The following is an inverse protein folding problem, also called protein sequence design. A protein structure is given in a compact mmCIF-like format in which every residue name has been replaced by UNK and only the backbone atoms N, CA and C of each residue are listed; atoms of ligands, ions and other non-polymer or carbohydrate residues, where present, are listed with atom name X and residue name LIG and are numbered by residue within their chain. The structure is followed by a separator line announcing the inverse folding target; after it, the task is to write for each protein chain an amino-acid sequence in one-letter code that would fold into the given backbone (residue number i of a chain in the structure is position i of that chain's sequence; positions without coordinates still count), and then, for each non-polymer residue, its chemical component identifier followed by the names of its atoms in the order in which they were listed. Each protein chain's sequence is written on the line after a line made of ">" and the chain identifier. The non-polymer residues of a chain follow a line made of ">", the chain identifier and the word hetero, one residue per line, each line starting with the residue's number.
data_IF_422242761189
#
_entry.id   IF_422242761189
#
_cell.length_a   1.000
_cell.length_b   1.000
_cell.length_c   1.000
_cell.angle_alpha   90.00
_cell.angle_beta   90.00
_cell.angle_gamma   90.00
#
_symmetry.space_group_name_H-M   'P 1'
#
loop_
_entity.id
_entity.type
_entity.pdbx_description
1 polymer ?
#
# COMPACT_ATOMS: atom_id res chain seq x y z
N UNK A 1 -18.28 57.42 36.43
CA UNK A 1 -17.26 56.51 35.21
C UNK A 1 -17.58 55.25 35.23
N UNK A 2 -18.92 54.92 34.44
CA UNK A 2 -18.80 53.49 34.50
C UNK A 2 -18.46 53.20 32.96
N UNK A 3 -17.39 51.72 33.23
CA UNK A 3 -16.75 51.91 31.67
C UNK A 3 -17.74 50.80 31.57
N UNK A 4 -18.02 50.37 30.43
CA UNK A 4 -19.20 49.41 29.25
C UNK A 4 -17.97 48.69 29.01
N UNK A 5 -17.89 47.43 29.77
CA UNK A 5 -17.05 46.46 28.17
C UNK A 5 -18.30 45.89 27.41
N UNK A 6 -17.98 46.00 26.14
CA UNK A 6 -18.55 46.00 24.86
C UNK A 6 -17.93 44.06 24.92
N UNK A 7 -18.58 43.26 25.03
CA UNK A 7 -18.39 41.85 24.82
C UNK A 7 -18.78 41.83 23.06
N UNK A 8 -17.55 41.63 22.29
CA UNK A 8 -17.89 41.36 21.25
C UNK A 8 -17.70 39.66 21.08
N UNK A 9 -19.31 38.94 21.19
CA UNK A 9 -19.34 37.34 20.59
C UNK A 9 -19.16 37.62 18.85
N UNK A 10 -17.74 36.78 18.57
CA UNK A 10 -17.31 36.74 17.49
C UNK A 10 -18.29 35.33 17.02
N UNK A 11 -18.87 35.75 16.08
CA UNK A 11 -19.48 34.23 15.78
C UNK A 11 -18.79 33.38 14.82
N UNK A 12 -18.40 32.41 15.34
CA UNK A 12 -17.30 31.55 14.40
C UNK A 12 -18.05 31.10 13.52
N UNK A 13 -18.67 31.48 12.31
CA UNK A 13 -19.27 30.86 11.24
C UNK A 13 -18.62 29.26 10.94
N UNK A 14 -19.30 28.10 11.54
CA UNK A 14 -18.34 26.86 10.97
C UNK A 14 -18.75 27.06 9.26
N UNK A 15 -17.83 26.83 8.59
CA UNK A 15 -18.11 26.73 7.36
C UNK A 15 -18.58 25.38 7.26
N UNK A 16 -19.21 24.95 7.27
CA UNK A 16 -19.99 23.65 6.84
C UNK A 16 -19.65 23.37 5.76
N UNK A 17 -19.05 21.80 5.84
CA UNK A 17 -18.14 21.48 5.01
C UNK A 17 -18.92 20.87 3.75
N UNK A 18 -18.74 21.48 2.49
CA UNK A 18 -19.48 21.08 1.48
C UNK A 18 -19.80 19.44 0.97
N UNK A 19 -21.17 19.22 1.29
CA UNK A 19 -21.53 18.04 0.57
C UNK A 19 -21.53 17.66 -1.30
N UNK A 20 -20.79 17.04 -1.56
CA UNK A 20 -20.58 16.13 -2.55
C UNK A 20 -21.13 14.73 -2.79
N UNK A 21 -22.26 15.21 -3.68
CA UNK A 21 -23.16 13.97 -4.04
C UNK A 21 -22.67 13.16 -5.82
N UNK A 22 -22.24 11.86 -5.56
CA UNK A 22 -21.72 11.27 -6.20
C UNK A 22 -22.59 10.19 -6.90
N UNK A 23 -23.20 10.08 -8.24
CA UNK A 23 -23.92 9.30 -9.12
C UNK A 23 -22.84 8.69 -9.44
N UNK A 24 -23.05 6.86 -8.77
CA UNK A 24 -22.82 5.55 -9.73
C UNK A 24 -23.64 4.92 -10.59
N UNK A 25 -23.03 4.58 -11.90
CA UNK A 25 -23.66 4.09 -12.81
C UNK A 25 -23.83 2.40 -12.33
N UNK A 26 -22.46 1.87 -11.67
CA UNK A 26 -22.52 0.45 -10.73
C UNK A 26 -21.66 1.27 -9.22
N UNK A 27 -22.09 0.40 -8.50
CA UNK A 27 -21.46 0.76 -7.06
C UNK A 27 -21.08 -0.90 -6.51
N UNK A 28 -19.66 -1.03 -6.46
CA UNK A 28 -19.29 -2.58 -6.26
C UNK A 28 -18.50 -2.84 -5.14
N UNK A 29 -19.25 -3.50 -4.40
CA UNK A 29 -18.42 -4.49 -3.34
C UNK A 29 -17.85 -5.46 -3.25
N UNK A 30 -16.90 -5.30 -3.24
CA UNK A 30 -15.45 -6.38 -3.56
C UNK A 30 -15.75 -7.37 -2.38
N UNK A 31 -16.24 -7.08 -1.29
CA UNK A 31 -16.13 -8.14 -0.37
C UNK A 31 -17.33 -8.81 0.18
N UNK A 32 -18.55 -8.53 -0.07
CA UNK A 32 -19.60 -9.46 -0.93
C UNK A 32 -20.05 -9.95 -2.42
N UNK A 33 -19.04 -9.28 -2.86
CA UNK A 33 -19.04 -9.51 -4.58
C UNK A 33 -20.42 -8.70 -4.98
N UNK A 34 -21.18 -7.58 -3.97
CA UNK A 34 -22.35 -7.03 -5.03
C UNK A 34 -22.16 -5.92 -6.00
N UNK A 35 -23.10 -5.76 -6.67
CA UNK A 35 -23.09 -4.55 -7.74
C UNK A 35 -24.09 -3.89 -8.04
N UNK A 36 -24.53 -3.01 -7.18
CA UNK A 36 -25.43 -2.21 -7.37
C UNK A 36 -25.24 -1.13 -8.18
N UNK A 37 -26.51 -0.95 -8.66
CA UNK A 37 -26.88 -0.05 -10.02
C UNK A 37 -27.66 1.07 -9.66
N UNK A 38 -27.00 2.14 -10.43
CA UNK A 38 -27.73 3.43 -10.01
C UNK A 38 -28.24 4.07 -8.69
N UNK A 39 -26.33 4.16 -8.20
CA UNK A 39 -26.72 4.40 -6.08
C UNK A 39 -26.01 5.91 -6.39
N UNK A 40 -26.12 6.57 -5.23
CA UNK A 40 -25.91 7.78 -4.76
C UNK A 40 -24.92 7.39 -3.48
N UNK A 41 -24.26 8.47 -3.89
CA UNK A 41 -22.99 8.24 -2.24
C UNK A 41 -23.08 9.91 -2.01
N UNK A 42 -23.47 10.17 -0.59
CA UNK A 42 -23.04 11.53 -0.21
C UNK A 42 -22.04 11.39 0.36
N UNK A 43 -21.15 12.49 0.12
CA UNK A 43 -19.82 12.71 1.34
C UNK A 43 -19.90 14.12 2.00
N UNK A 44 -19.39 13.95 3.01
CA UNK A 44 -19.18 15.22 3.64
C UNK A 44 -18.20 14.94 4.77
N UNK A 45 -17.41 16.31 4.60
CA UNK A 45 -16.39 16.05 5.56
C UNK A 45 -15.20 15.12 5.72
N UNK A 46 -14.82 14.69 4.46
CA UNK A 46 -14.13 13.29 3.93
C UNK A 46 -14.89 12.04 3.92
N UNK A 47 -15.62 11.88 4.92
CA UNK A 47 -16.46 10.94 4.98
C UNK A 47 -17.89 10.32 4.43
N UNK A 48 -17.73 9.27 4.09
CA UNK A 48 -19.57 9.08 3.23
C UNK A 48 -20.13 8.76 4.52
N UNK A 49 -21.48 9.84 3.94
CA UNK A 49 -22.70 10.20 4.46
C UNK A 49 -23.75 9.04 4.91
N UNK A 50 -24.35 9.13 3.41
CA UNK A 50 -25.13 8.39 3.15
C UNK A 50 -25.29 7.46 1.65
N UNK A 51 -25.67 6.33 1.41
CA UNK A 51 -25.34 5.39 0.29
C UNK A 51 -26.68 4.94 0.23
N UNK A 52 -26.98 4.98 -1.24
CA UNK A 52 -28.78 4.57 -1.59
C UNK A 52 -28.96 4.62 -3.22
N UNK A 53 -30.04 4.04 -3.38
CA UNK A 53 -30.73 4.19 -4.87
C UNK A 53 -30.83 5.52 -5.44
N UNK A 54 -30.59 6.06 -6.19
CA UNK A 54 -30.11 7.36 -6.99
C UNK A 54 -31.99 7.92 -6.73
N UNK A 55 -33.36 7.17 -6.90
CA UNK A 55 -34.65 7.20 -6.75
C UNK A 55 -34.95 7.59 -5.03
N UNK A 56 -33.99 7.18 -4.17
CA UNK A 56 -34.31 7.22 -2.86
C UNK A 56 -33.84 8.12 -1.98
N UNK A 57 -32.07 8.61 -1.87
CA UNK A 57 -31.52 9.75 -2.26
C UNK A 57 -31.63 10.65 -2.47
N UNK A 58 -32.15 12.23 -1.21
CA UNK A 58 -32.21 13.34 -2.04
C UNK A 58 -31.09 13.86 -1.57
N UNK A 59 -30.76 14.54 -3.18
CA UNK A 59 -29.53 15.23 -3.23
C UNK A 59 -29.69 16.60 -2.59
N UNK A 60 -29.02 17.10 -1.63
CA UNK A 60 -29.05 18.54 -1.39
C UNK A 60 -28.86 19.54 -2.16
N UNK A 61 -29.87 20.77 -2.66
CA UNK A 61 -29.80 21.92 -3.69
C UNK A 61 -28.10 22.38 -4.13
N UNK A 62 -27.32 22.36 -2.80
CA UNK A 62 -26.05 23.14 -2.89
C UNK A 62 -24.96 21.58 -2.76
N UNK A 63 -25.43 20.43 -2.90
CA UNK A 63 -24.50 19.84 -3.25
C UNK A 63 -23.75 19.82 -4.43
N UNK A 64 -22.11 20.18 -4.44
CA UNK A 64 -21.34 19.61 -5.48
C UNK A 64 -21.87 18.64 -6.06
N UNK A 65 -22.19 17.87 -7.94
CA UNK A 65 -23.17 16.82 -8.27
C UNK A 65 -21.69 16.21 -8.72
N UNK A 66 -21.01 15.12 -8.90
CA UNK A 66 -20.33 14.11 -9.46
C UNK A 66 -21.13 13.32 -10.01
N UNK A 67 -20.73 13.35 -11.83
CA UNK A 67 -21.73 11.91 -12.55
C UNK A 67 -20.68 11.44 -13.07
N UNK A 68 -20.33 10.05 -12.22
CA UNK A 68 -20.32 8.51 -12.74
C UNK A 68 -20.99 7.55 -13.13
N UNK A 69 -22.22 8.00 -13.55
CA UNK A 69 -23.52 6.79 -14.11
C UNK A 69 -22.65 6.12 -15.26
N UNK A 70 -21.57 6.88 -16.19
CA UNK A 70 -20.99 5.42 -17.06
C UNK A 70 -20.00 4.49 -16.51
N UNK A 71 -19.96 4.82 -14.53
CA UNK A 71 -18.21 4.01 -14.49
C UNK A 71 -19.26 2.96 -13.52
N UNK A 72 -18.28 2.05 -13.68
CA UNK A 72 -18.22 1.14 -12.22
C UNK A 72 -17.35 1.85 -10.90
N UNK A 73 -18.33 2.44 -9.64
CA UNK A 73 -17.73 3.09 -8.49
C UNK A 73 -17.23 1.59 -7.49
N UNK A 74 -15.90 1.79 -7.23
CA UNK A 74 -15.25 0.85 -6.40
C UNK A 74 -14.21 1.35 -5.20
N UNK A 75 -14.03 1.38 -4.25
CA UNK A 75 -13.26 0.97 -3.29
C UNK A 75 -11.28 1.50 -3.96
N UNK A 76 -10.73 2.37 -3.20
CA UNK A 76 -9.65 2.28 -4.22
C UNK A 76 -8.55 0.72 -3.92
N UNK A 77 -7.85 1.23 -4.33
CA UNK A 77 -7.13 -0.02 -4.82
C UNK A 77 -5.77 0.02 -3.83
N UNK A 78 -5.28 -0.96 -3.47
CA UNK A 78 -3.95 -1.46 -2.27
C UNK A 78 -2.82 -2.55 -3.37
N UNK A 79 -1.80 -1.97 -3.11
CA UNK A 79 -0.66 -2.54 -2.92
C UNK A 79 -0.40 -2.68 -1.83
N UNK A 80 -0.09 -4.02 -1.56
CA UNK A 80 0.76 -4.14 -0.22
C UNK A 80 1.72 -4.25 -0.23
N UNK A 81 2.75 -4.30 -1.12
CA UNK A 81 4.28 -4.35 -0.89
C UNK A 81 4.94 -3.15 -2.06
N UNK A 82 5.16 -2.79 -1.86
CA UNK A 82 6.18 -1.43 -2.81
C UNK A 82 7.35 -0.71 -2.05
N UNK A 83 7.92 -0.07 -2.83
CA UNK A 83 9.15 0.44 -2.47
C UNK A 83 9.15 1.76 -3.27
N UNK A 84 8.83 2.92 -2.89
CA UNK A 84 8.18 4.55 -2.86
C UNK A 84 9.24 4.97 -3.48
N UNK A 85 10.06 5.18 -2.14
CA UNK A 85 11.61 6.07 -2.52
C UNK A 85 12.79 5.34 -3.19
N UNK A 86 12.17 4.24 -3.71
CA UNK A 86 12.96 3.38 -4.65
C UNK A 86 12.93 3.10 -5.85
N UNK A 87 13.40 3.74 -6.86
CA UNK A 87 13.73 3.61 -8.44
C UNK A 87 14.93 3.53 -8.79
N UNK A 88 15.45 2.33 -9.31
CA UNK A 88 16.56 2.29 -10.29
C UNK A 88 16.68 1.52 -11.62
N UNK A 89 17.12 1.93 -12.41
CA UNK A 89 17.97 1.51 -13.87
C UNK A 89 17.52 0.43 -13.66
N UNK A 90 17.21 -0.94 -14.38
CA UNK A 90 17.37 -2.18 -14.27
C UNK A 90 18.58 -2.47 -15.50
N UNK A 91 19.65 -1.99 -14.87
CA UNK A 91 21.04 -2.28 -16.11
C UNK A 91 22.06 -3.67 -15.47
N UNK A 92 21.93 -4.68 -16.51
CA UNK A 92 22.32 -6.14 -16.63
C UNK A 92 23.68 -5.55 -16.21
N UNK A 93 24.85 -4.60 -16.44
CA UNK A 93 26.36 -4.33 -16.50
C UNK A 93 26.51 -3.87 -14.87
N UNK A 94 25.58 -3.17 -14.56
CA UNK A 94 25.73 -2.65 -13.12
C UNK A 94 24.82 -3.14 -12.13
N UNK A 95 25.58 -3.16 -10.85
CA UNK A 95 24.56 -3.55 -9.65
C UNK A 95 23.60 -1.86 -9.56
N UNK A 96 22.68 -1.86 -10.47
CA UNK A 96 21.96 -0.61 -10.03
C UNK A 96 21.07 -0.38 -8.95
N UNK A 97 20.35 -2.08 -8.60
CA UNK A 97 19.94 -1.34 -7.33
C UNK A 97 21.12 -0.82 -5.97
N UNK A 98 22.39 -1.84 -5.79
CA UNK A 98 23.07 -1.19 -4.48
C UNK A 98 23.50 0.28 -4.63
N UNK A 99 23.86 0.62 -6.29
CA UNK A 99 24.63 1.76 -6.31
C UNK A 99 23.54 3.18 -6.37
N UNK A 100 21.78 2.76 -6.62
CA UNK A 100 21.03 3.59 -6.25
C UNK A 100 20.90 4.09 -4.91
N UNK A 101 21.06 2.80 -3.99
CA UNK A 101 20.89 2.85 -2.66
C UNK A 101 22.08 3.71 -1.64
N UNK A 102 23.27 3.41 -2.33
CA UNK A 102 24.84 4.55 -1.73
C UNK A 102 24.78 5.71 -2.74
N UNK A 103 24.35 5.76 -4.09
CA UNK A 103 24.53 6.78 -4.49
C UNK A 103 23.58 8.54 -4.11
N UNK A 104 22.39 7.52 -4.36
CA UNK A 104 20.91 8.75 -4.01
C UNK A 104 20.96 9.30 -3.04
N UNK A 105 21.05 10.63 -2.30
CA UNK A 105 20.26 10.93 -0.84
C UNK A 105 19.48 10.35 -0.72
N UNK A 106 18.93 10.75 0.68
CA UNK A 106 17.84 10.69 1.22
C UNK A 106 16.60 11.53 0.79
N UNK A 107 17.03 12.71 0.57
CA UNK A 107 16.61 13.88 -0.16
C UNK A 107 16.10 13.73 -1.05
N UNK A 108 16.64 12.99 -2.53
CA UNK A 108 16.27 12.90 -3.54
C UNK A 108 15.46 11.57 -3.60
N UNK A 109 15.31 10.79 -2.76
CA UNK A 109 14.93 9.24 -3.00
C UNK A 109 13.46 9.63 -2.46
N UNK A 110 12.95 10.90 -1.19
CA UNK A 110 11.81 11.07 -0.86
C UNK A 110 11.29 12.39 -2.13
N UNK A 111 11.99 12.87 -2.75
CA UNK A 111 11.09 13.17 -3.73
C UNK A 111 10.91 12.68 -4.93
N UNK A 112 11.69 11.39 -5.06
CA UNK A 112 11.23 10.62 -6.04
C UNK A 112 10.18 9.53 -5.61
N UNK A 113 9.76 9.46 -4.16
CA UNK A 113 8.58 8.71 -3.74
C UNK A 113 7.40 9.81 -3.47
N UNK A 114 7.36 11.00 -3.64
CA UNK A 114 6.28 11.57 -3.83
C UNK A 114 5.94 11.72 -5.41
N UNK A 115 6.61 11.77 -5.96
CA UNK A 115 6.30 11.43 -8.55
C UNK A 115 5.58 9.63 -7.92
N UNK A 116 6.54 8.67 -7.62
CA UNK A 116 6.01 7.50 -7.39
C UNK A 116 4.36 7.51 -6.48
N UNK A 117 4.10 7.86 -5.58
CA UNK A 117 2.74 7.94 -5.00
C UNK A 117 1.68 8.81 -6.33
N UNK A 118 1.92 9.71 -6.36
CA UNK A 118 0.97 10.33 -6.95
C UNK A 118 0.87 9.42 -8.45
N UNK A 119 1.56 8.80 -9.12
CA UNK A 119 1.31 8.15 -10.51
C UNK A 119 0.53 6.98 -9.70
N UNK A 120 0.95 6.42 -8.82
CA UNK A 120 -0.11 5.58 -7.91
C UNK A 120 -1.21 5.46 -7.71
N UNK A 121 -1.69 6.84 -7.17
CA UNK A 121 -2.71 7.36 -7.03
C UNK A 121 -3.29 7.28 -8.33
N UNK A 122 -3.06 8.11 -9.45
CA UNK A 122 -3.78 8.29 -10.83
C UNK A 122 -3.75 7.06 -11.55
N UNK A 123 -3.47 5.50 -11.29
CA UNK A 123 -3.53 4.43 -11.12
C UNK A 123 -4.70 3.53 -10.40
N UNK A 124 -5.41 4.54 -9.42
CA UNK A 124 -6.40 4.03 -8.28
C UNK A 124 -5.87 3.18 -7.09
N UNK A 125 -4.36 3.26 -6.88
CA UNK A 125 -3.95 2.80 -5.66
C UNK A 125 -4.36 4.25 -4.82
N UNK A 126 -5.01 3.90 -3.44
CA UNK A 126 -5.47 5.31 -2.54
C UNK A 126 -4.43 4.44 -1.33
N UNK A 127 -4.06 3.32 -1.47
CA UNK A 127 -3.06 2.75 -0.37
C UNK A 127 -1.95 2.05 -0.59
N UNK A 128 -0.93 2.31 -0.29
CA UNK A 128 0.44 1.58 -0.34
C UNK A 128 1.07 1.22 0.69
N UNK A 129 1.61 -0.38 0.80
CA UNK A 129 2.40 -0.83 2.29
C UNK A 129 3.94 -0.77 1.59
N UNK A 130 4.43 0.19 1.91
CA UNK A 130 5.99 0.97 1.63
C UNK A 130 6.81 -0.67 2.36
N UNK A 131 7.42 -1.26 2.40
CA UNK A 131 8.00 -2.48 2.77
C UNK A 131 9.47 -2.28 2.85
N UNK A 132 10.52 -0.66 2.61
CA UNK A 132 11.96 -0.43 2.97
C UNK A 132 12.39 0.38 1.59
N UNK A 133 13.43 -0.17 1.56
CA UNK A 133 15.00 0.55 1.30
C UNK A 133 14.05 1.70 0.23
N UNK A 134 14.32 2.68 1.58
CA UNK A 134 14.00 4.03 2.06
C UNK A 134 14.75 5.11 3.09
N UNK A 135 15.74 4.81 2.18
CA UNK A 135 16.96 5.46 2.27
C UNK A 135 17.11 6.40 4.02
N UNK A 136 16.92 5.79 5.07
CA UNK A 136 16.80 6.42 5.90
C UNK A 136 15.78 7.63 6.84
N UNK A 137 14.40 6.44 6.27
CA UNK A 137 13.04 6.78 6.75
C UNK A 137 12.69 7.93 5.77
N UNK A 138 12.81 7.88 4.67
CA UNK A 138 11.86 8.88 3.22
C UNK A 138 10.96 8.59 3.53
N UNK A 139 10.28 7.20 3.71
CA UNK A 139 8.80 6.49 3.61
C UNK A 139 7.98 7.26 4.80
N UNK A 140 8.79 7.32 5.89
CA UNK A 140 8.17 8.21 7.10
C UNK A 140 8.00 9.62 6.59
N UNK A 141 8.92 10.13 6.11
CA UNK A 141 8.53 11.88 5.67
C UNK A 141 7.62 11.71 4.82
N UNK A 142 7.85 10.86 3.76
CA UNK A 142 6.52 10.97 2.93
C UNK A 142 5.27 10.71 3.77
N UNK A 143 4.88 9.65 4.17
CA UNK A 143 3.39 9.90 4.71
C UNK A 143 3.17 10.79 5.86
N UNK A 144 4.34 11.60 6.64
CA UNK A 144 4.01 12.79 6.91
C UNK A 144 3.75 13.76 6.34
N UNK A 145 4.08 14.07 5.13
CA UNK A 145 3.88 15.11 4.27
C UNK A 145 2.40 15.06 3.31
N UNK A 146 2.41 13.67 3.13
CA UNK A 146 0.72 13.31 2.59
C UNK A 146 -0.27 13.43 3.62
N UNK A 147 -0.27 12.81 4.85
CA UNK A 147 -0.94 13.44 5.95
C UNK A 147 -1.31 14.87 6.51
N UNK A 148 0.23 15.49 6.44
CA UNK A 148 -0.16 17.08 6.32
C UNK A 148 -0.75 17.99 5.11
N UNK A 149 -1.14 16.97 4.46
CA UNK A 149 -1.96 17.80 3.31
C UNK A 149 -0.76 18.60 2.47
N UNK A 150 0.12 19.08 2.62
CA UNK A 150 1.43 19.49 1.43
C UNK A 150 1.41 18.87 0.32
N UNK A 151 1.47 17.12 0.29
CA UNK A 151 2.00 16.68 -0.95
C UNK A 151 0.19 15.84 -1.36
N UNK A 152 -0.12 15.61 -2.44
CA UNK A 152 -0.74 14.92 -2.96
C UNK A 152 0.06 13.25 -2.77
N UNK A 153 -1.32 12.00 -2.36
CA UNK A 153 -0.33 10.54 -2.33
C UNK A 153 -1.08 9.64 -1.62
N UNK A 154 -1.21 8.64 -1.49
CA UNK A 154 -1.74 7.18 -1.46
C UNK A 154 -1.83 7.68 0.19
N UNK A 155 -2.54 6.80 1.13
CA UNK A 155 -2.08 6.02 2.44
C UNK A 155 -1.17 5.21 2.47
N UNK A 156 0.41 5.96 3.10
CA UNK A 156 1.41 5.18 3.06
C UNK A 156 1.49 4.19 4.48
N UNK A 157 1.52 3.04 4.45
CA UNK A 157 2.08 1.83 5.67
C UNK A 157 3.44 1.63 5.29
N UNK A 158 4.01 2.50 6.07
CA UNK A 158 6.02 2.40 6.04
C UNK A 158 6.45 1.65 6.98
N UNK A 159 7.26 0.67 6.70
CA UNK A 159 8.01 0.40 6.92
C UNK A 159 9.19 0.88 8.37
N UNK A 160 9.68 2.16 7.63
CA UNK A 160 11.06 2.65 8.14
C UNK A 160 12.43 1.71 7.30
N UNK A 161 13.23 2.03 8.63
CA UNK A 161 14.34 0.71 7.98
C UNK A 161 14.15 -0.85 8.05
N UNK A 162 14.63 -1.14 6.51
CA UNK A 162 14.60 -3.05 6.70
C UNK A 162 15.25 -3.82 7.90
N UNK A 163 14.68 -5.20 8.97
CA UNK A 163 15.51 -4.92 9.95
C UNK A 163 16.22 -6.32 9.70
N UNK A 164 17.42 -6.91 9.59
CA UNK A 164 18.55 -8.00 9.09
C UNK A 164 19.23 -8.66 9.73
N UNK A 165 19.71 -9.63 9.82
CA UNK A 165 21.61 -9.53 10.02
C UNK A 165 22.37 -9.24 10.03
N UNK A 166 23.32 -8.95 10.08
CA UNK A 166 24.52 -7.93 9.53
C UNK A 166 24.93 -7.74 7.86
N UNK A 167 24.51 -6.23 7.49
CA UNK A 167 24.56 -6.51 6.27
C UNK A 167 22.98 -6.54 5.29
N UNK A 168 22.04 -7.15 5.64
CA UNK A 168 21.01 -7.31 5.32
C UNK A 168 21.25 -8.10 3.78
N UNK A 169 20.49 -7.66 2.36
CA UNK A 169 20.75 -8.24 1.51
C UNK A 169 22.09 -8.21 1.09
N UNK A 170 22.67 -6.28 1.37
CA UNK A 170 23.87 -6.59 0.41
C UNK A 170 25.09 -7.16 1.09
N UNK A 171 25.99 -7.51 0.74
CA UNK A 171 27.57 -8.04 0.29
C UNK A 171 28.60 -7.32 0.59
N UNK A 172 28.69 -5.60 1.40
CA UNK A 172 29.58 -5.02 1.09
C UNK A 172 30.78 -5.32 1.33
N UNK A 173 32.05 -4.69 0.79
CA UNK A 173 33.37 -4.68 1.32
C UNK A 173 33.47 -4.36 2.67
N UNK A 174 34.17 -5.29 3.56
CA UNK A 174 34.70 -4.64 5.14
C UNK A 174 34.22 -2.86 5.55
N UNK A 175 35.49 -2.61 4.55
CA UNK A 175 35.19 -0.53 4.56
C UNK A 175 34.17 0.31 3.87
N UNK A 176 33.48 -0.62 3.68
CA UNK A 176 32.08 0.05 3.24
C UNK A 176 30.82 -0.20 3.84
N UNK A 177 30.91 -1.49 5.26
CA UNK A 177 29.26 -2.23 5.37
C UNK A 177 28.95 -0.92 5.92
N UNK A 178 29.16 0.19 6.25
CA UNK A 178 28.57 1.28 6.84
C UNK A 178 27.52 2.02 5.71
N UNK A 179 27.68 1.97 4.44
CA UNK A 179 27.21 2.66 3.37
C UNK A 179 25.83 1.91 3.12
N UNK A 180 25.40 0.36 3.79
CA UNK A 180 23.75 -0.41 3.50
C UNK A 180 23.06 0.05 5.04
N UNK A 181 23.80 1.20 5.87
CA UNK A 181 22.76 1.64 7.21
C UNK A 181 21.73 2.24 6.78
N UNK A 182 21.65 2.97 6.10
CA UNK A 182 20.24 3.80 5.49
C UNK A 182 19.11 2.88 5.22
N UNK A 183 19.40 1.61 4.63
CA UNK A 183 18.45 0.52 3.93
C UNK A 183 18.04 -0.31 4.95
N UNK A 184 19.12 -0.90 6.00
CA UNK A 184 18.74 -2.32 6.56
C UNK A 184 20.07 -1.82 8.15
N UNK A 185 18.54 -2.07 9.50
CA UNK A 185 19.55 -2.12 10.77
C UNK A 185 20.02 -3.61 10.56
N UNK A 186 21.36 -3.71 10.99
CA UNK A 186 21.59 -5.07 11.50
C UNK A 186 20.93 -5.21 13.11
N UNK A 187 20.73 -6.22 13.30
CA UNK A 187 19.95 -7.18 14.22
C UNK A 187 20.09 -8.37 14.74
N UNK A 188 21.54 -8.27 15.26
CA UNK A 188 21.86 -10.33 14.98
C UNK A 188 21.72 -10.82 16.57
N UNK A 189 21.43 -10.12 17.64
CA UNK A 189 20.98 -10.59 19.05
C UNK A 189 19.79 -10.03 19.37
N UNK A 190 19.31 -10.84 20.26
CA UNK A 190 17.75 -10.42 21.31
C UNK A 190 17.94 -8.91 21.62
N UNK A 191 18.67 -8.32 22.30
CA UNK A 191 18.60 -6.70 22.98
C UNK A 191 18.38 -5.62 21.43
N UNK A 192 19.77 -6.15 20.36
CA UNK A 192 19.29 -4.98 19.17
C UNK A 192 17.97 -5.78 18.60
N UNK A 193 17.54 -6.71 18.44
CA UNK A 193 16.02 -7.34 17.62
C UNK A 193 15.28 -6.11 18.34
N UNK A 194 15.45 -5.79 20.10
CA UNK A 194 14.33 -5.02 20.78
C UNK A 194 14.72 -3.53 20.05
N UNK A 195 15.94 -3.07 19.96
CA UNK A 195 16.21 -1.80 19.80
C UNK A 195 15.40 -1.09 18.78
N UNK A 196 16.20 -2.18 17.24
CA UNK A 196 16.05 -2.09 16.07
C UNK A 196 14.19 -1.45 15.61
N UNK A 197 13.23 -2.36 16.27
CA UNK A 197 12.26 -2.24 16.34
C UNK A 197 11.30 -1.12 17.13
N UNK A 198 12.16 -0.82 18.17
CA UNK A 198 11.84 0.08 18.78
C UNK A 198 12.24 1.37 18.15
N UNK A 199 13.55 1.60 17.45
CA UNK A 199 13.76 2.92 16.53
C UNK A 199 13.36 2.64 15.38
N UNK A 200 12.64 1.82 14.70
CA UNK A 200 11.57 2.18 13.89
C UNK A 200 10.18 2.65 13.98
N UNK A 201 9.51 1.92 15.16
CA UNK A 201 8.14 2.89 15.97
C UNK A 201 8.78 4.54 16.45
N UNK A 202 9.62 4.72 16.74
CA UNK A 202 9.87 5.99 17.13
C UNK A 202 10.03 7.05 16.55
N UNK A 203 10.60 6.33 15.14
CA UNK A 203 10.64 6.89 13.28
C UNK A 203 9.28 6.93 12.74
N UNK A 204 8.25 6.26 12.97
CA UNK A 204 7.13 6.66 12.62
C UNK A 204 6.56 5.14 11.64
N UNK A 205 7.52 4.42 11.98
CA UNK A 205 6.96 2.89 11.12
C UNK A 205 5.41 2.39 11.69
N UNK A 206 4.94 1.97 10.88
CA UNK A 206 3.36 1.08 10.56
C UNK A 206 3.17 -0.12 10.76
N UNK A 207 4.57 -0.83 10.01
CA UNK A 207 4.99 -2.16 9.92
C UNK A 207 6.12 -2.29 10.57
N UNK A 208 6.66 -3.80 10.82
CA UNK A 208 8.22 -3.44 10.71
C UNK A 208 8.58 -4.81 9.82
N UNK A 209 9.20 -4.20 8.67
CA UNK A 209 10.12 -5.45 7.60
C UNK A 209 11.38 -5.85 8.39
N UNK A 210 11.16 -7.08 8.42
CA UNK A 210 12.56 -8.31 8.43
C UNK A 210 12.81 -8.96 7.62
N UNK A 211 14.07 -9.81 6.89
CA UNK A 211 15.08 -10.06 6.59
C UNK A 211 14.70 -11.64 7.56
N UNK A 212 14.08 -12.24 6.46
CA UNK A 212 14.20 -13.85 7.05
C UNK A 212 15.14 -14.73 7.48
N UNK A 213 15.98 -14.43 6.26
CA UNK A 213 16.97 -15.48 5.45
C UNK A 213 17.76 -15.14 4.65
N UNK A 214 17.85 -13.80 4.60
CA UNK A 214 18.38 -13.37 3.13
C UNK A 214 20.14 -13.66 3.76
N UNK A 215 20.58 -14.45 4.76
CA UNK A 215 22.35 -14.91 5.02
C UNK A 215 22.04 -16.23 5.58
N UNK A 216 22.86 -16.60 5.64
CA UNK A 216 23.50 -18.47 6.40
C UNK A 216 23.28 -18.24 7.53
N UNK A 217 23.31 -16.77 8.06
CA UNK A 217 22.75 -16.65 9.73
C UNK A 217 21.08 -16.11 9.59
N UNK A 218 19.75 -16.44 9.45
CA UNK A 218 18.86 -16.41 9.54
C UNK A 218 18.00 -16.25 10.40
N UNK A 219 17.11 -15.70 10.78
CA UNK A 219 16.31 -15.51 12.26
C UNK A 219 15.72 -16.98 12.44
N UNK A 220 16.01 -17.51 13.85
CA UNK A 220 15.26 -18.77 14.43
C UNK A 220 13.69 -18.39 14.51
N UNK A 221 13.13 -19.55 15.18
CA UNK A 221 11.76 -19.21 15.37
C UNK A 221 11.41 -18.13 16.33
N UNK A 222 12.83 -18.97 17.91
CA UNK A 222 12.27 -17.55 19.19
C UNK A 222 12.81 -16.42 18.77
N UNK A 223 13.49 -15.87 17.74
CA UNK A 223 14.02 -14.20 17.28
C UNK A 223 12.86 -13.83 16.82
N UNK A 224 12.11 -14.52 15.84
CA UNK A 224 10.90 -14.05 15.09
C UNK A 224 9.94 -13.86 16.40
N UNK A 225 9.67 -14.89 16.83
CA UNK A 225 8.27 -14.66 18.52
C UNK A 225 8.68 -13.29 18.75
N UNK A 226 10.35 -13.14 19.01
CA UNK A 226 10.66 -11.74 19.95
C UNK A 226 10.34 -10.30 18.88
N UNK A 227 10.48 -10.59 17.51
CA UNK A 227 10.21 -8.84 16.43
C UNK A 227 8.73 -8.96 16.74
N UNK A 228 7.97 -9.51 16.88
CA UNK A 228 6.37 -10.49 16.74
C UNK A 228 5.54 -9.82 18.11
N UNK A 229 6.09 -10.33 19.18
CA UNK A 229 6.32 -9.96 20.46
C UNK A 229 6.49 -8.24 21.18
N UNK A 230 7.50 -7.89 20.04
CA UNK A 230 8.07 -6.35 20.43
C UNK A 230 7.44 -5.18 19.37
N UNK A 231 6.66 -5.76 18.52
CA UNK A 231 6.17 -5.10 17.46
C UNK A 231 4.34 -4.79 17.84
N UNK A 232 4.08 -5.98 18.50
CA UNK A 232 2.72 -5.91 19.06
C UNK A 232 2.48 -4.91 20.25
N UNK A 233 3.37 -5.11 20.88
CA UNK A 233 3.36 -3.37 21.85
C UNK A 233 3.05 -2.49 21.39
N UNK A 234 2.87 -1.81 20.22
CA UNK A 234 2.53 -0.94 19.65
C UNK A 234 1.57 -1.38 18.65
N UNK A 235 0.79 -2.29 18.22
CA UNK A 235 -0.13 -2.58 17.63
C UNK A 235 0.41 -2.83 16.10
N UNK A 236 1.83 -3.04 16.04
CA UNK A 236 2.31 -3.36 14.66
C UNK A 236 2.44 -4.83 14.18
N UNK A 237 2.57 -5.21 13.11
CA UNK A 237 2.35 -6.24 12.52
C UNK A 237 3.98 -6.71 11.95
N UNK A 238 4.20 -7.82 11.37
CA UNK A 238 5.77 -8.16 10.74
C UNK A 238 5.98 -8.89 9.78
N UNK A 239 6.29 -8.27 8.66
CA UNK A 239 6.40 -8.43 7.49
C UNK A 239 7.69 -9.26 7.22
N UNK A 240 7.58 -10.23 6.88
CA UNK A 240 9.13 -11.31 6.90
C UNK A 240 9.22 -11.40 5.12
N UNK A 241 10.47 -11.27 4.59
CA UNK A 241 10.90 -11.37 3.17
C UNK A 241 11.90 -12.40 3.65
N UNK A 242 11.58 -13.78 2.27
CA UNK A 242 11.73 -15.32 2.84
C UNK A 242 12.46 -15.42 1.21
N UNK A 243 13.61 -16.05 1.78
CA UNK A 243 13.97 -16.60 0.02
C UNK A 243 14.05 -18.14 -0.04
N UNK A 244 13.92 -18.83 1.61
CA UNK A 244 14.20 -20.49 1.31
C UNK A 244 13.01 -21.13 1.74
N UNK A 245 12.71 -21.97 1.56
CA UNK A 245 11.61 -22.79 2.23
C UNK A 245 12.10 -23.36 3.81
N UNK A 246 12.90 -23.65 4.24
CA UNK A 246 13.53 -23.63 6.04
C UNK A 246 12.92 -22.08 6.27
N UNK A 247 13.27 -21.00 5.79
CA UNK A 247 13.12 -20.17 6.76
C UNK A 247 11.37 -19.77 6.23
N UNK A 248 11.06 -19.88 5.15
CA UNK A 248 9.50 -19.99 5.11
C UNK A 248 8.39 -20.81 6.37
N UNK A 249 8.93 -21.80 6.52
CA UNK A 249 8.38 -22.47 7.71
C UNK A 249 8.53 -22.12 8.74
N UNK A 250 10.07 -21.48 9.70
CA UNK A 250 10.46 -20.88 10.63
C UNK A 250 9.14 -19.62 11.08
N UNK A 251 9.50 -18.74 9.45
CA UNK A 251 8.33 -17.74 9.85
C UNK A 251 7.23 -17.71 10.33
N UNK A 252 6.11 -19.08 9.40
CA UNK A 252 4.90 -19.82 9.50
C UNK A 252 5.04 -19.70 11.21
N UNK A 253 5.90 -20.93 11.54
CA UNK A 253 6.06 -21.65 13.25
C UNK A 253 5.88 -20.20 13.92
N UNK A 254 6.83 -19.22 14.03
CA UNK A 254 7.21 -18.16 14.62
C UNK A 254 5.87 -17.40 14.93
N UNK A 255 4.70 -17.06 13.77
CA UNK A 255 3.53 -16.91 13.28
C UNK A 255 3.61 -15.00 12.85
N UNK A 256 4.61 -15.13 12.14
CA UNK A 256 4.71 -13.50 11.32
C UNK A 256 3.41 -13.42 10.46
N UNK A 257 3.05 -12.24 10.29
CA UNK A 257 1.65 -11.77 9.67
C UNK A 257 1.75 -11.76 8.35
N UNK A 258 2.57 -11.39 7.23
CA UNK A 258 2.64 -11.64 6.01
C UNK A 258 4.13 -12.35 6.07
N UNK A 259 4.52 -13.34 4.77
CA UNK A 259 5.28 -13.96 4.04
C UNK A 259 5.16 -13.12 2.89
N UNK A 260 6.95 -12.13 2.63
CA UNK A 260 6.31 -11.41 1.20
C UNK A 260 7.65 -12.08 0.51
N UNK A 261 7.36 -12.06 -1.05
CA UNK A 261 7.69 -13.28 -2.31
C UNK A 261 7.27 -14.79 -1.88
N UNK A 262 7.47 -15.40 -3.11
CA UNK A 262 6.97 -16.49 -3.53
C UNK A 262 7.69 -17.60 -3.97
N UNK A 263 9.25 -17.13 -3.77
CA UNK A 263 9.84 -18.13 -4.46
C UNK A 263 10.24 -19.33 -3.62
N UNK A 264 10.06 -19.48 -2.38
CA UNK A 264 10.18 -20.09 -1.74
C UNK A 264 9.01 -20.99 -0.84
N UNK A 265 7.84 -20.73 -1.56
CA UNK A 265 6.86 -21.12 -0.77
C UNK A 265 6.23 -22.48 -1.85
N UNK A 266 6.22 -23.66 -1.33
CA UNK A 266 6.07 -24.89 -1.77
C UNK A 266 4.18 -25.34 -1.46
N UNK A 267 3.59 -26.46 -1.87
CA UNK A 267 2.40 -27.06 -1.37
C UNK A 267 2.49 -26.59 0.41
N UNK A 268 3.41 -27.51 0.64
CA UNK A 268 3.40 -27.69 2.46
C UNK A 268 3.38 -26.66 3.04
N UNK A 269 4.14 -25.37 2.49
CA UNK A 269 4.23 -23.97 2.90
C UNK A 269 2.68 -23.40 2.91
N UNK A 270 1.82 -23.58 1.87
CA UNK A 270 0.45 -22.97 1.57
C UNK A 270 -0.02 -23.52 2.67
N UNK A 271 -0.33 -24.81 2.61
CA UNK A 271 -1.10 -25.82 3.54
C UNK A 271 -0.96 -24.94 4.93
N UNK A 272 0.19 -24.68 5.59
CA UNK A 272 0.46 -24.35 6.68
C UNK A 272 0.31 -22.52 7.04
N UNK A 273 0.74 -22.25 5.98
CA UNK A 273 -0.06 -20.83 5.68
C UNK A 273 -1.60 -20.45 5.83
N UNK A 274 -2.26 -21.26 5.27
CA UNK A 274 -3.26 -21.62 5.30
C UNK A 274 -4.29 -21.77 6.82
N UNK A 275 -3.74 -22.99 7.65
CA UNK A 275 -4.22 -23.08 8.97
C UNK A 275 -3.56 -21.84 9.42
N UNK A 276 -2.26 -21.20 9.86
CA UNK A 276 -2.47 -20.31 10.98
C UNK A 276 -2.79 -18.88 10.10
N UNK A 277 -3.68 -18.63 8.95
CA UNK A 277 -4.01 -17.53 8.82
C UNK A 277 -3.02 -16.73 8.04
N UNK A 278 -1.50 -16.84 7.72
CA UNK A 278 -0.77 -16.14 7.62
C UNK A 278 -0.89 -15.64 5.67
N UNK A 279 -0.48 -14.34 5.96
CA UNK A 279 -0.78 -13.51 4.81
C UNK A 279 0.29 -13.94 3.64
N UNK A 280 -0.29 -14.24 2.29
CA UNK A 280 0.82 -14.48 1.28
C UNK A 280 1.06 -13.05 0.56
N UNK A 281 1.78 -12.66 0.50
CA UNK A 281 1.74 -11.78 -0.20
C UNK A 281 3.61 -11.64 -1.35
N UNK A 282 2.65 -11.99 -2.59
CA UNK A 282 3.90 -12.84 -2.96
C UNK A 282 4.50 -11.79 -4.68
N UNK A 283 3.95 -11.34 -4.64
CA UNK A 283 5.02 -9.98 -5.24
C UNK A 283 5.13 -10.72 -6.86
N UNK A 284 4.05 -11.14 -7.51
CA UNK A 284 4.35 -11.79 -8.57
C UNK A 284 3.99 -11.65 -10.24
N UNK A 285 5.37 -10.80 -10.26
CA UNK A 285 5.75 -10.67 -11.35
C UNK A 285 5.71 -10.77 -12.75
N UNK A 286 5.08 -10.05 -13.64
CA UNK A 286 4.59 -10.74 -14.87
C UNK A 286 5.75 -10.46 -15.85
N UNK A 287 5.52 -11.76 -16.85
CA UNK A 287 7.16 -11.61 -17.95
C UNK A 287 7.27 -10.39 -18.35
N UNK A 288 6.59 -9.66 -18.97
CA UNK A 288 6.93 -8.16 -19.12
C UNK A 288 7.39 -7.11 -18.52
N UNK A 289 7.75 -7.44 -17.33
CA UNK A 289 8.65 -6.16 -16.27
C UNK A 289 9.60 -7.21 -15.65
N UNK A 290 10.31 -8.59 -15.99
CA UNK A 290 11.62 -9.10 -15.85
C UNK A 290 12.32 -8.42 -16.54
N UNK A 291 13.36 -8.15 -16.22
CA UNK A 291 14.77 -7.47 -16.41
C UNK A 291 15.40 -8.84 -17.22
N UNK A 292 15.57 -9.74 -17.16
CA UNK A 292 15.82 -10.32 -18.42
C UNK A 292 14.61 -11.85 -17.82
N UNK A 293 13.60 -11.65 -19.31
CA UNK A 293 12.42 -12.10 -18.93
C UNK A 293 12.66 -13.96 -18.96
N UNK A 294 12.27 -14.55 -18.45
CA UNK A 294 12.36 -15.89 -18.25
C UNK A 294 11.04 -16.69 -18.32
N UNK A 295 10.50 -17.47 -19.22
CA UNK A 295 9.25 -17.89 -19.05
C UNK A 295 9.43 -18.93 -18.06
N UNK A 296 10.43 -19.99 -17.93
CA UNK A 296 10.29 -20.78 -16.69
C UNK A 296 9.86 -20.05 -15.63
N UNK A 297 10.59 -19.26 -15.17
CA UNK A 297 10.24 -18.68 -13.73
C UNK A 297 8.90 -18.16 -13.86
N UNK A 298 8.20 -17.32 -15.07
CA UNK A 298 7.06 -16.85 -15.27
C UNK A 298 5.67 -17.87 -14.86
N UNK A 299 6.16 -19.19 -15.15
CA UNK A 299 5.62 -20.49 -15.14
C UNK A 299 5.14 -20.77 -13.87
N UNK A 300 6.62 -20.46 -12.80
CA UNK A 300 6.90 -21.21 -11.67
C UNK A 300 5.62 -20.00 -10.50
N UNK A 301 6.11 -18.90 -10.97
CA UNK A 301 5.27 -17.93 -10.12
C UNK A 301 3.46 -17.68 -10.31
N UNK A 302 3.11 -18.34 -11.56
CA UNK A 302 1.94 -18.52 -11.80
C UNK A 302 1.31 -19.85 -11.48
N UNK A 303 2.23 -21.12 -11.08
CA UNK A 303 1.62 -22.26 -10.83
C UNK A 303 2.14 -22.43 -9.00
N UNK A 304 2.82 -22.02 -8.57
CA UNK A 304 2.76 -21.46 -7.11
C UNK A 304 1.83 -20.59 -6.38
N UNK A 305 1.12 -19.80 -7.46
CA UNK A 305 -0.38 -18.42 -7.39
C UNK A 305 -1.13 -19.03 -6.94
N UNK A 306 -1.69 -20.29 -8.25
CA UNK A 306 -2.60 -21.46 -8.30
C UNK A 306 -2.60 -22.31 -7.25
N UNK A 307 -1.44 -22.63 -6.55
CA UNK A 307 -1.01 -23.71 -5.77
C UNK A 307 -1.99 -23.12 -4.03
N UNK A 308 -1.77 -21.87 -3.88
CA UNK A 308 -1.80 -20.93 -2.72
C UNK A 308 -3.15 -20.67 -2.96
N UNK A 309 -3.85 -20.13 -3.99
CA UNK A 309 -5.61 -19.79 -4.31
C UNK A 309 -6.15 -21.19 -4.21
N UNK A 310 -5.97 -22.45 -4.82
CA UNK A 310 -6.16 -23.60 -3.95
C UNK A 310 -6.29 -24.19 -2.73
N UNK A 311 -5.13 -23.92 -1.96
CA UNK A 311 -5.38 -24.11 -0.79
C UNK A 311 -5.92 -22.98 0.12
N UNK A 312 -6.46 -22.11 0.03
CA UNK A 312 -6.89 -21.01 0.42
C UNK A 312 -5.90 -20.34 1.31
N UNK A 313 -4.87 -19.81 0.59
CA UNK A 313 -3.81 -19.08 1.73
C UNK A 313 -4.57 -17.41 1.52
N UNK A 314 -4.51 -17.01 2.87
CA UNK A 314 -4.66 -15.36 2.65
C UNK A 314 -4.25 -14.81 1.77
N UNK A 315 -4.46 -14.12 0.39
CA UNK A 315 -3.58 -13.92 -0.75
C UNK A 315 -3.99 -11.78 -0.63
N UNK A 316 -2.98 -11.26 -0.58
CA UNK A 316 -2.96 -9.68 -1.29
C UNK A 316 -2.24 -9.25 -2.10
N UNK A 317 -2.68 -8.67 -2.84
CA UNK A 317 -1.77 -7.97 -4.11
C UNK A 317 -0.51 -7.01 -3.64
N UNK A 318 0.51 -7.67 -4.55
CA UNK A 318 1.43 -6.51 -4.14
C UNK A 318 2.75 -6.98 -5.28
N UNK A 319 3.43 -6.21 -5.74
CA UNK A 319 4.32 -5.69 -7.01
C UNK A 319 5.90 -5.78 -6.34
N UNK A 320 6.17 -5.47 -5.32
CA UNK A 320 7.97 -5.40 -5.03
C UNK A 320 8.34 -4.08 -6.19
N UNK A 321 7.62 -3.23 -6.76
CA UNK A 321 8.20 -2.34 -7.39
C UNK A 321 8.93 -1.00 -6.85
N UNK A 322 10.69 -1.46 -7.46
CA UNK A 322 11.24 -0.92 -6.89
C UNK A 322 11.84 -0.20 -8.55
N UNK A 323 11.88 -0.48 -9.48
CA UNK A 323 12.47 -0.32 -10.72
C UNK A 323 11.89 0.68 -11.77
N UNK A 324 12.41 1.24 -12.58
CA UNK A 324 12.31 1.84 -14.05
C UNK A 324 12.26 1.25 -15.02
N UNK A 325 11.11 1.43 -15.58
CA UNK A 325 10.70 0.69 -17.06
C UNK A 325 10.26 2.04 -17.99
N UNK A 326 11.11 2.05 -19.51
CA UNK A 326 10.59 2.71 -19.93
C UNK A 326 9.65 3.29 -20.70
N UNK A 327 9.37 4.75 -20.52
CA UNK A 327 7.71 5.24 -20.94
C UNK A 327 6.54 4.42 -19.83
N UNK A 328 6.89 3.80 -18.86
CA UNK A 328 5.63 3.35 -17.98
C UNK A 328 6.26 4.23 -16.58
N UNK A 329 5.02 4.95 -15.96
CA UNK A 329 5.19 5.03 -14.51
C UNK A 329 4.63 4.40 -13.55
N UNK A 330 5.36 4.44 -12.11
CA UNK A 330 4.88 3.22 -11.10
C UNK A 330 3.59 2.63 -11.33
N UNK A 331 2.47 3.76 -11.39
CA UNK A 331 1.69 3.48 -11.15
C UNK A 331 0.96 1.81 -12.28
N UNK A 332 1.34 2.25 -13.60
CA UNK A 332 1.30 1.71 -14.84
C UNK A 332 2.35 0.39 -14.99
N UNK A 333 3.32 0.68 -14.07
CA UNK A 333 4.32 -1.16 -13.81
C UNK A 333 3.06 -1.74 -12.74
N UNK A 334 2.78 -0.99 -12.00
CA UNK A 334 1.69 -1.50 -10.99
C UNK A 334 0.74 -2.31 -11.08
N UNK A 335 -0.09 -1.99 -11.91
CA UNK A 335 -1.17 -2.39 -12.82
C UNK A 335 -1.06 -3.50 -13.86
N UNK A 336 0.31 -3.40 -14.44
CA UNK A 336 0.38 -4.64 -15.38
C UNK A 336 0.59 -6.00 -14.42
N UNK A 337 0.60 -5.58 -13.36
CA UNK A 337 0.70 -6.99 -12.71
C UNK A 337 -0.26 -8.11 -12.21
N UNK A 338 -1.65 -6.93 -13.18
CA UNK A 338 -3.01 -8.34 -13.39
C UNK A 338 -2.70 -9.48 -14.49
N UNK A 339 -1.75 -9.35 -14.98
CA UNK A 339 -1.49 -10.53 -16.27
C UNK A 339 -0.86 -11.59 -15.72
N UNK A 340 -0.28 -11.51 -14.24
CA UNK A 340 -0.19 -12.80 -13.67
C UNK A 340 -1.44 -13.32 -12.83
N UNK A 341 -2.20 -12.45 -12.48
CA UNK A 341 -3.00 -12.83 -11.90
C UNK A 341 -4.41 -13.37 -12.36
N UNK A 342 -4.27 -13.24 -13.40
CA UNK A 342 -4.88 -13.72 -14.86
C UNK A 342 -4.73 -14.89 -15.42
N UNK A 343 -3.21 -14.35 -15.67
CA UNK A 343 -3.12 -16.52 -16.37
C UNK A 343 -2.70 -17.34 -15.15
N UNK A 344 -2.66 -16.83 -14.02
CA UNK A 344 -3.33 -18.17 -12.82
C UNK A 344 -4.50 -18.30 -13.14
N UNK A 345 -5.47 -17.96 -13.51
CA UNK A 345 -7.07 -17.92 -13.82
C UNK A 345 -7.61 -18.07 -12.47
N UNK A 346 -7.17 -16.92 -11.64
CA UNK A 346 -7.75 -16.43 -10.53
C UNK A 346 -9.26 -15.45 -11.23
N UNK A 347 -10.55 -15.83 -10.67
CA UNK A 347 -11.94 -15.00 -11.51
C UNK A 347 -11.50 -13.57 -10.84
N UNK A 348 -12.26 -12.76 -12.00
CA UNK A 348 -11.68 -11.53 -11.66
C UNK A 348 -12.37 -10.98 -10.69
N UNK A 349 -13.67 -11.41 -9.82
CA UNK A 349 -14.06 -10.77 -8.58
C UNK A 349 -12.69 -11.06 -7.28
N UNK A 350 -12.63 -12.23 -7.38
CA UNK A 350 -11.88 -12.67 -6.46
C UNK A 350 -10.31 -11.61 -6.10
N UNK A 351 -9.71 -11.44 -7.85
CA UNK A 351 -8.82 -10.62 -7.93
C UNK A 351 -9.02 -9.44 -7.29
N UNK A 352 -9.66 -8.48 -7.88
CA UNK A 352 -10.67 -7.04 -7.13
C UNK A 352 -10.93 -7.21 -5.53
N UNK A 353 -11.04 -8.42 -4.98
CA UNK A 353 -11.35 -8.92 -3.63
C UNK A 353 -10.00 -8.29 -3.14
N UNK A 354 -8.75 -9.46 -3.62
CA UNK A 354 -7.99 -9.45 -3.40
C UNK A 354 -6.58 -7.76 -3.38
N UNK A 355 -6.91 -7.23 -4.32
CA UNK A 355 -6.56 -5.61 -4.29
C UNK A 355 -7.43 -4.77 -3.74
N UNK A 356 -8.36 -5.26 -3.32
CA UNK A 356 -9.42 -4.18 -2.20
C UNK A 356 -9.19 -4.71 -0.88
N UNK A 357 -10.20 -5.21 -0.17
CA UNK A 357 -10.84 -6.23 0.70
C UNK A 357 -9.32 -6.23 1.47
N UNK A 358 -8.58 -7.67 0.96
CA UNK A 358 -7.56 -8.21 1.72
C UNK A 358 -6.27 -7.43 1.39
N UNK A 359 -6.15 -6.43 0.75
CA UNK A 359 -5.44 -5.48 1.06
C UNK A 359 -5.39 -4.62 2.17
N UNK A 360 -6.60 -3.93 2.00
CA UNK A 360 -6.96 -2.86 3.47
C UNK A 360 -6.67 -4.17 4.61
N UNK A 361 -6.96 -5.57 4.42
CA UNK A 361 -7.11 -6.75 5.52
C UNK A 361 -5.28 -6.65 6.25
N UNK A 362 -4.53 -7.10 4.86
CA UNK A 362 -2.61 -7.47 4.68
C UNK A 362 -2.02 -5.87 5.32
N UNK A 363 -2.93 -4.91 5.45
CA UNK A 363 -2.47 -3.48 5.77
C UNK A 363 -2.43 -3.23 7.18
N UNK A 364 -3.66 -3.95 7.80
CA UNK A 364 -4.37 -3.99 9.18
C UNK A 364 -4.96 -2.36 9.25
N UNK A 365 -5.83 -1.92 8.55
CA UNK A 365 -6.68 -0.93 8.76
C UNK A 365 -7.94 -0.92 8.00
N UNK A 366 -8.74 -2.07 7.41
CA UNK A 366 -9.63 -1.97 7.09
C UNK A 366 -10.71 -1.56 8.21
N UNK A 367 -10.95 -1.79 9.32
CA UNK A 367 -11.89 -0.89 10.13
C UNK A 367 -11.46 0.33 10.17
N UNK A 368 -10.64 1.09 9.59
CA UNK A 368 -10.48 2.40 9.25
C UNK A 368 -10.69 3.06 8.22
N UNK A 369 -10.37 2.49 7.11
CA UNK A 369 -10.97 2.54 5.44
C UNK A 369 -10.75 1.37 4.70
N UNK A 370 -11.18 1.70 3.37
CA UNK A 370 -11.44 0.70 2.60
C UNK A 370 -12.42 0.61 1.90
N UNK A 371 -13.74 -0.30 2.90
CA UNK A 371 -15.00 -0.40 2.06
C UNK A 371 -15.74 1.09 2.15
N UNK A 372 -16.40 0.95 0.80
CA UNK A 372 -17.68 2.49 0.79
C UNK A 372 -18.87 2.28 1.69
N UNK A 373 -18.69 2.76 2.95
CA UNK A 373 -19.78 2.70 3.70
C UNK A 373 -19.54 4.02 4.99
N UNK A 374 -21.09 3.90 5.21
CA UNK A 374 -21.14 5.09 5.87
C UNK A 374 -20.53 5.30 7.28
N UNK A 375 -19.37 6.68 7.36
CA UNK A 375 -19.19 6.92 8.15
C UNK A 375 -17.39 6.11 7.82
N UNK A 376 -16.81 5.55 6.88
CA UNK A 376 -15.77 5.29 6.20
C UNK A 376 -15.25 6.71 5.68
N UNK A 377 -13.71 6.96 5.34
CA UNK A 377 -12.82 7.83 4.47
C UNK A 377 -13.96 7.48 3.06
N UNK A 378 -13.60 8.78 2.45
CA UNK A 378 -14.19 8.55 1.32
C UNK A 378 -13.22 8.19 0.14
N UNK A 379 -12.44 6.99 0.07
CA UNK A 379 -11.35 6.54 -0.63
C UNK A 379 -12.22 5.63 -1.95
N UNK A 380 -12.67 6.43 -3.44
CA UNK A 380 -13.10 5.57 -4.10
C UNK A 380 -12.26 5.65 -5.47
N UNK A 381 -12.34 4.96 -6.23
CA UNK A 381 -12.46 5.06 -7.82
C UNK A 381 -13.61 4.66 -8.97
N UNK A 382 -13.44 5.39 -9.95
CA UNK A 382 -14.06 4.78 -11.10
C UNK A 382 -13.41 4.60 -12.34
N UNK A 383 -13.97 3.58 -12.84
CA UNK A 383 -13.90 2.64 -13.67
C UNK A 383 -14.36 2.90 -14.95
N UNK A 384 -13.87 2.50 -16.17
CA UNK A 384 -14.89 2.14 -17.21
C UNK A 384 -14.76 0.30 -17.66
N UNK A 385 -16.30 0.01 -17.82
CA UNK A 385 -16.29 -1.24 -18.07
C UNK A 385 -16.98 -1.70 -15.95
N UNK A 386 -16.93 -2.98 -15.82
CA UNK A 386 -16.98 -3.77 -15.32
C UNK A 386 -16.26 -4.90 -14.57
N UNK A 387 -15.30 -4.25 -13.31
CA UNK A 387 -14.28 -5.00 -12.99
C UNK A 387 -14.41 -6.24 -12.71
N UNK A 388 -15.43 -6.93 -11.99
CA UNK A 388 -16.07 -8.00 -11.90
C UNK A 388 -16.40 -8.84 -13.22
N UNK A 389 -16.68 -8.62 -13.92
CA UNK A 389 -16.83 -9.48 -15.63
C UNK A 389 -15.39 -9.04 -16.07
N UNK A 390 -14.61 -8.19 -15.97
CA UNK A 390 -13.27 -8.21 -16.94
C UNK A 390 -12.43 -7.60 -15.91
N UNK A 391 -11.56 -8.25 -15.00
CA UNK A 391 -10.30 -6.97 -14.07
C UNK A 391 -9.52 -5.95 -15.19
N UNK A 392 -9.65 -6.35 -16.36
CA UNK A 392 -8.83 -5.52 -17.22
C UNK A 392 -9.20 -4.09 -17.09
N UNK A 393 -10.74 -4.08 -16.45
CA UNK A 393 -11.18 -2.45 -16.89
C UNK A 393 -10.68 -1.30 -15.74
N UNK A 394 -9.92 -2.39 -14.83
CA UNK A 394 -8.75 -1.38 -13.96
C UNK A 394 -7.60 -0.57 -14.27
N UNK A 395 -7.51 -1.15 -15.80
CA UNK A 395 -6.52 -0.15 -16.07
C UNK A 395 -6.71 1.10 -16.90
N UNK A 396 -8.11 1.39 -17.02
CA UNK A 396 -8.98 2.38 -17.29
C UNK A 396 -10.03 3.21 -15.83
N UNK A 397 -8.70 3.72 -15.32
CA UNK A 397 -8.91 4.66 -14.13
C UNK A 397 -9.30 6.04 -14.62
N UNK A 398 -10.47 6.53 -14.48
CA UNK A 398 -11.16 7.66 -14.77
C UNK A 398 -11.30 9.04 -13.70
N UNK A 399 -12.02 8.66 -12.39
CA UNK A 399 -11.29 8.86 -11.03
C UNK A 399 -11.06 8.88 -10.28
N UNK A 400 -10.68 9.36 -9.23
CA UNK A 400 -9.94 9.06 -7.73
C UNK A 400 -9.86 10.04 -6.96
N UNK A 401 -10.97 9.33 -5.64
CA UNK A 401 -10.89 10.26 -4.78
C UNK A 401 -10.04 9.95 -3.41
N UNK A 402 -10.07 10.23 -2.77
CA UNK A 402 -9.10 10.10 -1.28
C UNK A 402 -9.28 11.27 -0.29
N UNK A 403 -10.21 10.26 1.05
CA UNK A 403 -10.25 11.18 2.21
C UNK A 403 -11.43 12.10 1.70
N UNK A 404 -12.26 11.96 0.33
CA UNK A 404 -13.37 13.17 0.30
C UNK A 404 -13.00 14.34 -0.56
N UNK A 405 -11.81 14.04 -1.10
CA UNK A 405 -11.15 14.99 -2.07
C UNK A 405 -10.63 14.37 -3.48
N UNK A 406 -11.47 15.13 -4.75
CA UNK A 406 -10.88 14.67 -5.92
C UNK A 406 -9.57 14.87 -6.17
N UNK A 407 -8.72 13.72 -6.66
CA UNK A 407 -7.74 13.83 -7.00
C UNK A 407 -7.78 13.61 -8.78
N UNK A 408 -8.36 13.05 -9.25
CA UNK A 408 -8.93 12.21 -10.83
C UNK A 408 -10.13 12.72 -11.24
N UNK A 409 -10.52 13.25 -12.11
CA UNK A 409 -11.39 13.49 -12.85
C UNK A 409 -12.00 13.41 -14.57
N UNK A 410 -12.32 12.66 -14.84
CA UNK A 410 -12.10 12.15 -16.72
C UNK A 410 -10.85 12.26 -17.09
N UNK A 411 -9.97 11.40 -16.16
CA UNK A 411 -8.75 10.72 -16.70
C UNK A 411 -7.62 11.70 -16.32
N UNK A 412 -7.80 13.56 -15.85
CA UNK A 412 -7.19 14.27 -15.90
C UNK A 412 -7.03 14.57 -14.27
N UNK A 413 -5.75 14.61 -13.49
CA UNK A 413 -5.03 15.01 -12.66
C UNK A 413 -6.01 16.27 -11.83
N UNK A 414 -5.87 16.56 -10.93
CA UNK A 414 -6.15 18.04 -10.14
C UNK A 414 -5.61 17.64 -8.82
N UNK A 415 -4.04 17.79 -8.72
CA UNK A 415 -2.98 17.76 -7.56
C UNK A 415 -3.20 18.46 -6.59
N UNK A 416 -3.33 19.66 -7.29
CA UNK A 416 -3.76 21.33 -6.63
C UNK A 416 -4.32 21.22 -5.46
N UNK A 417 -5.68 20.46 -5.51
CA UNK A 417 -6.83 20.50 -4.48
C UNK A 417 -5.84 19.91 -3.06
N UNK A 418 -4.76 19.21 -3.34
CA UNK A 418 -4.25 18.80 -1.82
C UNK A 418 -3.09 19.44 -1.32
N UNK A 419 -2.80 20.73 -2.19
CA UNK A 419 -1.35 21.49 -1.13
C UNK A 419 -2.30 22.72 -0.27
N UNK A 420 -1.62 22.11 0.49
CA UNK A 420 -1.86 23.18 2.27
C UNK A 420 -0.42 24.04 1.97
N UNK A 421 -0.09 25.15 2.69
CA UNK A 421 0.73 25.98 3.03
C UNK A 421 0.99 26.11 4.26
N UNK A 422 -0.01 24.94 5.14
CA UNK A 422 0.81 25.11 6.57
C UNK A 422 0.02 23.86 7.40
N UNK A 423 0.09 22.69 8.37
CA UNK A 423 -0.07 22.29 9.07
C UNK A 423 -1.40 21.63 9.19
N UNK A 424 -2.21 20.82 8.39
CA UNK A 424 -3.73 20.57 8.84
C UNK A 424 -4.31 19.76 9.69
N UNK A 425 -3.38 19.55 10.79
CA UNK A 425 -3.69 18.32 11.87
C UNK A 425 -2.21 18.77 12.87
N UNK A 426 -2.46 20.44 13.04
CA UNK A 426 -1.55 20.51 14.13
C UNK A 426 -0.02 19.86 14.17
N UNK A 427 0.92 20.00 14.61
CA UNK A 427 2.22 19.67 14.77
C UNK A 427 2.20 18.51 15.87
N UNK A 428 1.77 17.35 15.56
CA UNK A 428 2.51 16.33 15.67
C UNK A 428 3.17 15.50 14.88
N UNK A 429 4.25 15.48 14.63
CA UNK A 429 5.43 14.52 14.16
C UNK A 429 5.43 13.22 15.07
N UNK A 430 4.50 12.14 15.10
CA UNK A 430 4.43 11.47 16.31
C UNK A 430 4.17 9.74 15.37
#
# INVERSE_FOLDING_TARGET
>A
MLKRCFLLLGAAATLAAQTIAIRAGRLIDPESGQVNPNMVILVEGGHVLIIGPNLQVPIPSDAEVIDLTQYSVLPGLVDAHNHLALTYKRDPENNSYYLTSVLDSTAIRAIQAVSNGITMMSSGFTVVRDLGNAANYADSALRVAIEQGWIPGPTVINCGIIIGGMGGQFTPVPERASLVYPEYLDADTPDEIVKAVRKNILFGAKVIKIMVDAKSYGYTVDEMKLFVAEAAKSGLKVAGHVQTHAGAMRAIEAGIWSIEHSGALDDQAHKAMAQKGIWRVGTETPLSTYYQPSKERFDRTVEGLKNAYANHVKLAFSTDADYYIPGMTRGQVVIDFLKTWKAAGIPSPEILKIMTTNGYQVCDIHDQRGPIKVGMPADLIAVRGNPMEDIDALRDVRFVMKDGVVFKKDGVMTPEKFFHSGPVNGWRIH
#
